data_IF_119133284609
#
_entry.id   IF_119133284609
#
_cell.length_a   1.000
_cell.length_b   1.000
_cell.length_c   1.000
_cell.angle_alpha   90.00
_cell.angle_beta   90.00
_cell.angle_gamma   90.00
#
_symmetry.space_group_name_H-M   'P 1'
#
loop_
_entity.id
_entity.type
_entity.pdbx_description
1 polymer ?
#
# COMPACT_ATOMS: atom_id res chain seq x y z
N UNK A 1 0.93 -41.83 5.54
CA UNK A 1 0.71 -41.14 6.73
C UNK A 1 0.46 -39.27 6.43
N UNK A 2 -0.05 -38.95 7.64
CA UNK A 2 -0.54 -37.85 7.47
C UNK A 2 -0.18 -36.80 8.36
N UNK A 3 0.82 -36.00 8.58
CA UNK A 3 1.41 -35.23 9.60
C UNK A 3 0.94 -33.93 10.12
N UNK A 4 -0.03 -33.37 9.07
CA UNK A 4 -0.64 -31.90 9.79
C UNK A 4 -2.26 -31.88 8.41
N UNK A 5 -2.89 -31.49 8.99
CA UNK A 5 -4.39 -31.29 8.33
C UNK A 5 -4.23 -30.00 7.41
N UNK A 6 -4.65 -30.44 6.41
CA UNK A 6 -4.36 -29.54 5.26
C UNK A 6 -5.60 -28.07 5.62
N UNK A 7 -4.80 -26.49 6.06
CA UNK A 7 -5.14 -25.63 6.39
C UNK A 7 -5.36 -24.93 5.32
N UNK A 8 -6.32 -24.15 4.47
CA UNK A 8 -6.42 -23.27 3.64
C UNK A 8 -5.93 -22.04 3.90
N UNK A 9 -5.30 -21.26 2.60
CA UNK A 9 -4.32 -20.07 2.61
C UNK A 9 -5.46 -18.94 3.26
N UNK A 10 -4.27 -18.08 4.16
CA UNK A 10 -5.13 -16.99 4.68
C UNK A 10 -4.50 -15.66 4.80
N UNK A 11 -4.30 -15.40 3.24
CA UNK A 11 -3.23 -13.96 3.30
C UNK A 11 -4.03 -12.77 3.83
N UNK A 12 -3.74 -11.94 4.63
CA UNK A 12 -4.37 -10.66 5.85
C UNK A 12 -4.48 -10.17 4.77
N UNK A 13 -5.73 -9.16 5.30
CA UNK A 13 -5.31 -7.77 4.18
C UNK A 13 -4.62 -6.80 4.60
N UNK A 14 -3.85 -6.16 3.59
CA UNK A 14 -2.98 -5.18 3.74
C UNK A 14 -1.96 -5.48 4.06
N UNK A 15 -1.46 -6.91 3.92
CA UNK A 15 0.21 -7.32 3.63
C UNK A 15 0.77 -7.71 2.40
N UNK A 16 0.04 -7.56 1.18
CA UNK A 16 0.32 -7.71 0.00
C UNK A 16 0.23 -9.19 -0.71
N UNK A 17 1.26 -9.65 -1.62
CA UNK A 17 1.00 -11.18 -2.22
C UNK A 17 1.87 -11.94 -1.16
N UNK A 18 1.29 -13.25 -0.50
CA UNK A 18 1.68 -14.61 -0.44
C UNK A 18 2.64 -15.55 -1.26
N UNK A 19 3.53 -15.76 -0.80
CA UNK A 19 3.90 -17.32 -1.80
C UNK A 19 3.67 -18.39 -0.95
N UNK A 20 2.91 -19.13 -1.53
CA UNK A 20 2.93 -20.73 -1.14
C UNK A 20 3.47 -21.79 -1.33
N UNK A 21 4.47 -22.97 -1.32
CA UNK A 21 5.83 -23.76 -1.79
C UNK A 21 4.87 -24.90 -1.86
N UNK A 22 5.12 -25.61 -2.18
CA UNK A 22 5.05 -27.28 -1.94
C UNK A 22 6.09 -27.70 -3.03
N UNK A 23 6.54 -28.46 -1.99
CA UNK A 23 7.80 -29.27 -2.08
C UNK A 23 7.67 -30.76 -1.89
N UNK A 24 8.54 -31.56 -2.41
CA UNK A 24 8.61 -33.13 -3.07
C UNK A 24 9.72 -33.45 -2.40
N UNK A 25 9.29 -34.15 -1.56
CA UNK A 25 11.06 -34.57 -1.13
C UNK A 25 10.98 -36.25 -1.06
N UNK A 26 11.76 -36.97 -2.08
CA UNK A 26 12.03 -38.19 -2.06
C UNK A 26 12.64 -39.08 -0.73
N UNK A 27 11.97 -40.29 -0.50
CA UNK A 27 12.73 -41.03 0.46
C UNK A 27 13.49 -41.73 0.04
N UNK A 28 14.32 -42.33 1.14
CA UNK A 28 15.17 -43.58 0.45
C UNK A 28 14.49 -44.62 1.35
N UNK A 29 14.32 -44.36 2.50
CA UNK A 29 13.84 -45.35 3.57
C UNK A 29 12.56 -44.98 4.30
N UNK A 30 12.12 -45.79 5.17
CA UNK A 30 11.01 -45.20 6.08
C UNK A 30 11.53 -44.45 7.20
N UNK A 31 11.12 -42.73 6.89
CA UNK A 31 11.38 -42.55 8.11
C UNK A 31 10.24 -42.23 9.36
N UNK A 32 10.98 -42.46 10.47
CA UNK A 32 9.56 -42.15 11.75
C UNK A 32 9.48 -40.28 12.15
N UNK A 33 8.22 -39.72 11.81
CA UNK A 33 7.88 -38.53 11.76
C UNK A 33 7.05 -38.06 12.87
N UNK A 34 7.35 -38.89 13.84
CA UNK A 34 6.42 -39.33 15.11
C UNK A 34 6.79 -37.48 16.15
N UNK A 35 8.13 -36.84 15.85
CA UNK A 35 8.44 -35.41 17.11
C UNK A 35 7.73 -34.81 15.77
N UNK A 36 7.34 -34.75 14.64
CA UNK A 36 7.03 -33.31 13.68
C UNK A 36 5.34 -33.70 13.33
N UNK A 37 4.82 -34.63 14.00
CA UNK A 37 3.12 -34.87 13.81
C UNK A 37 2.65 -34.17 14.32
N UNK A 38 1.68 -33.32 14.06
CA UNK A 38 0.54 -32.27 14.84
C UNK A 38 -0.37 -32.86 15.07
N UNK A 39 -0.90 -32.52 16.24
CA UNK A 39 -2.12 -33.34 16.93
C UNK A 39 -3.08 -33.30 15.78
N UNK A 40 -4.62 -33.86 15.07
CA UNK A 40 -5.75 -33.86 14.55
C UNK A 40 -6.88 -32.87 14.80
N UNK A 41 -6.67 -32.26 13.61
CA UNK A 41 -7.96 -31.21 13.57
C UNK A 41 -7.28 -29.64 14.64
N UNK A 42 -5.88 -29.82 14.43
CA UNK A 42 -5.20 -28.11 14.79
C UNK A 42 -5.48 -27.23 14.02
N UNK A 43 -6.70 -26.25 14.47
CA UNK A 43 -6.30 -24.87 14.22
C UNK A 43 -4.91 -24.32 14.63
N UNK A 44 -4.52 -24.59 15.59
CA UNK A 44 -3.69 -23.40 16.43
C UNK A 44 -1.97 -23.16 15.80
N UNK A 45 -2.06 -21.59 15.17
CA UNK A 45 -1.08 -21.31 14.75
C UNK A 45 0.19 -21.38 15.05
N UNK A 46 0.53 -21.58 16.76
CA UNK A 46 1.73 -21.49 17.31
C UNK A 46 1.85 -22.94 16.98
N UNK A 47 1.34 -24.18 16.96
CA UNK A 47 1.76 -25.01 16.67
C UNK A 47 2.35 -26.06 15.10
N UNK A 48 1.07 -24.87 14.33
CA UNK A 48 1.16 -24.77 12.77
C UNK A 48 2.96 -24.13 12.15
N UNK A 49 3.64 -23.35 13.09
CA UNK A 49 4.63 -22.26 12.62
C UNK A 49 5.53 -23.35 12.39
N UNK A 50 6.73 -23.55 11.67
CA UNK A 50 7.27 -24.91 10.83
C UNK A 50 8.46 -24.00 10.10
N UNK A 51 9.41 -24.56 10.38
CA UNK A 51 11.10 -24.03 9.85
C UNK A 51 11.24 -25.00 8.92
N UNK A 52 11.29 -25.08 7.43
CA UNK A 52 11.58 -26.11 6.61
C UNK A 52 12.77 -26.58 6.68
N UNK A 53 13.87 -25.55 6.76
CA UNK A 53 15.43 -25.65 6.94
C UNK A 53 15.37 -26.85 7.87
N UNK A 54 15.36 -26.12 9.65
CA UNK A 54 15.40 -27.21 10.66
C UNK A 54 14.50 -28.54 10.04
N UNK A 55 13.76 -28.85 9.83
CA UNK A 55 13.11 -30.11 9.44
C UNK A 55 13.73 -31.04 8.01
N UNK A 56 14.21 -30.26 7.28
CA UNK A 56 15.43 -30.98 6.10
C UNK A 56 16.83 -31.64 7.02
N UNK A 57 17.42 -30.37 7.71
CA UNK A 57 18.54 -30.86 8.72
C UNK A 57 18.39 -32.02 9.25
N UNK A 58 17.41 -32.35 10.11
CA UNK A 58 17.16 -33.42 10.77
C UNK A 58 17.22 -34.87 10.18
N UNK A 59 16.89 -34.67 8.51
CA UNK A 59 16.42 -36.08 8.04
C UNK A 59 17.07 -36.30 6.73
N UNK A 60 17.94 -34.95 6.43
CA UNK A 60 18.69 -34.77 5.23
C UNK A 60 19.64 -36.37 4.70
N UNK A 61 19.98 -36.85 5.72
CA UNK A 61 20.76 -38.66 5.09
C UNK A 61 19.84 -39.72 4.51
N UNK A 62 18.37 -39.35 4.98
CA UNK A 62 17.72 -40.34 4.01
C UNK A 62 16.55 -39.63 3.12
N UNK A 63 16.71 -38.38 3.21
CA UNK A 63 15.34 -37.74 2.37
C UNK A 63 16.30 -36.31 1.53
N UNK A 64 15.56 -36.71 0.15
CA UNK A 64 16.47 -35.42 -0.81
C UNK A 64 14.93 -34.77 -1.50
N UNK A 65 15.10 -33.59 -1.76
CA UNK A 65 14.40 -32.49 -2.34
C UNK A 65 14.52 -33.28 -3.98
N UNK A 66 12.63 -33.39 -4.42
CA UNK A 66 13.18 -34.08 -5.78
C UNK A 66 12.20 -33.10 -6.82
N UNK A 67 11.32 -32.14 -6.36
CA UNK A 67 10.64 -31.05 -6.60
C UNK A 67 9.95 -30.03 -6.15
N UNK A 68 9.81 -29.13 -6.69
CA UNK A 68 9.21 -27.86 -6.63
C UNK A 68 8.49 -26.87 -7.12
N UNK A 69 7.04 -26.71 -6.78
CA UNK A 69 6.39 -25.89 -7.32
C UNK A 69 5.69 -24.78 -6.47
N UNK A 70 5.39 -23.68 -6.55
CA UNK A 70 4.95 -22.36 -6.07
C UNK A 70 3.38 -21.67 -6.63
N UNK A 71 3.27 -20.98 -6.28
CA UNK A 71 1.96 -20.10 -6.21
C UNK A 71 1.86 -19.21 -5.36
N UNK A 72 1.27 -18.06 -6.03
CA UNK A 72 0.93 -16.42 -5.37
C UNK A 72 -0.30 -16.37 -4.73
N UNK A 73 -1.02 -15.89 -3.49
CA UNK A 73 -2.12 -15.54 -3.01
C UNK A 73 -2.49 -14.08 -2.69
N UNK A 74 -3.26 -13.25 -2.80
CA UNK A 74 -3.66 -11.93 -2.64
C UNK A 74 -5.04 -12.68 -0.97
N UNK A 75 -5.21 -11.31 -0.59
CA UNK A 75 -6.43 -11.66 0.34
C UNK A 75 -7.92 -11.46 -0.27
N UNK A 76 -8.70 -12.42 -0.37
CA UNK A 76 -9.70 -12.84 -0.43
C UNK A 76 -11.09 -12.96 0.15
N UNK A 77 -12.14 -12.75 -0.12
CA UNK A 77 -13.35 -12.73 0.78
C UNK A 77 -13.40 -14.05 1.53
N UNK A 78 -12.84 -15.60 0.96
CA UNK A 78 -12.51 -16.28 1.61
C UNK A 78 -11.94 -16.30 3.09
N UNK A 79 -10.91 -15.48 3.04
CA UNK A 79 -10.04 -15.31 4.11
C UNK A 79 -10.80 -14.86 5.68
N UNK A 80 -12.00 -14.44 5.27
CA UNK A 80 -12.50 -14.07 6.51
C UNK A 80 -13.14 -14.96 7.11
N UNK A 81 -13.77 -15.65 6.26
CA UNK A 81 -14.44 -17.51 7.10
C UNK A 81 -13.47 -18.22 7.65
N UNK A 82 -12.01 -18.09 6.91
CA UNK A 82 -11.29 -18.62 7.94
C UNK A 82 -10.83 -18.70 9.06
N UNK A 83 -10.87 -17.03 9.37
CA UNK A 83 -10.46 -16.68 10.46
C UNK A 83 -11.64 -16.70 11.23
N UNK A 84 -12.86 -16.33 11.31
CA UNK A 84 -13.79 -16.20 11.80
C UNK A 84 -14.38 -17.89 12.46
N UNK A 85 -14.32 -18.99 11.62
CA UNK A 85 -14.97 -20.10 11.78
C UNK A 85 -14.09 -21.09 11.83
N UNK A 86 -13.09 -20.89 11.55
CA UNK A 86 -11.70 -22.19 11.99
C UNK A 86 -10.68 -21.43 12.71
N UNK A 87 -10.34 -20.31 12.81
CA UNK A 87 -9.34 -20.31 13.44
C UNK A 87 -9.87 -19.12 15.52
N UNK A 88 -11.51 -19.16 15.20
CA UNK A 88 -12.06 -18.56 16.12
C UNK A 88 -11.33 -17.25 16.68
N UNK A 89 -11.16 -16.06 15.55
CA UNK A 89 -9.92 -14.95 15.89
C UNK A 89 -10.79 -13.68 15.26
N UNK A 90 -10.62 -13.14 15.73
CA UNK A 90 -10.59 -11.38 14.66
C UNK A 90 -9.80 -11.34 13.70
N UNK A 91 -9.99 -11.29 12.43
CA UNK A 91 -9.10 -11.22 10.90
C UNK A 91 -8.50 -9.91 10.97
N UNK A 92 -6.93 -9.90 11.35
CA UNK A 92 -6.29 -8.59 11.15
C UNK A 92 -6.22 -7.66 9.96
N UNK A 93 -6.20 -6.49 9.92
CA UNK A 93 -5.56 -5.78 8.98
C UNK A 93 -4.80 -4.75 8.84
N UNK A 94 -4.45 -4.87 7.67
CA UNK A 94 -2.55 -3.95 7.75
C UNK A 94 -3.16 -2.96 6.76
N UNK A 95 -2.10 -1.74 6.95
CA UNK A 95 -1.81 -0.79 6.13
C UNK A 95 -0.36 -0.74 5.95
N UNK A 96 0.22 -0.27 4.64
CA UNK A 96 1.26 0.16 4.32
C UNK A 96 1.73 1.66 4.91
N UNK A 97 1.86 1.77 5.96
CA UNK A 97 2.01 3.60 6.57
C UNK A 97 3.78 3.96 5.61
N UNK A 98 3.53 4.71 4.41
CA UNK A 98 4.92 5.74 3.94
C UNK A 98 5.58 6.01 5.56
N UNK A 99 6.90 6.28 5.11
CA UNK A 99 7.63 6.98 6.12
C UNK A 99 7.52 8.36 5.57
N UNK A 100 7.01 9.26 6.53
CA UNK A 100 6.86 11.02 6.53
C UNK A 100 7.71 11.89 5.92
N UNK A 101 7.77 11.85 4.76
CA UNK A 101 8.49 12.89 3.82
C UNK A 101 9.51 14.05 4.93
N UNK A 102 10.25 13.68 4.70
CA UNK A 102 11.89 14.52 5.16
C UNK A 102 11.16 16.04 5.35
N UNK A 103 10.97 17.04 5.91
CA UNK A 103 10.58 18.27 6.42
C UNK A 103 11.78 19.05 6.86
N UNK A 104 12.52 19.55 6.07
CA UNK A 104 13.71 20.67 6.82
C UNK A 104 12.98 21.61 7.70
N UNK A 105 13.30 21.76 8.33
CA UNK A 105 12.68 23.34 10.02
C UNK A 105 12.90 24.19 9.14
N UNK A 106 11.78 25.37 9.21
CA UNK A 106 12.00 26.59 9.10
C UNK A 106 12.47 27.46 9.25
N UNK A 107 13.19 27.77 8.30
CA UNK A 107 14.17 28.90 8.40
C UNK A 107 13.37 30.30 8.37
N UNK A 108 14.13 31.26 9.34
CA UNK A 108 13.35 32.91 9.03
C UNK A 108 13.68 33.81 7.80
N UNK A 109 14.94 32.96 7.15
CA UNK A 109 15.40 34.10 6.32
C UNK A 109 15.43 32.86 4.72
N UNK A 110 14.80 32.32 4.33
CA UNK A 110 15.00 31.18 3.35
C UNK A 110 15.74 31.62 2.13
N UNK A 111 16.87 32.31 2.32
CA UNK A 111 17.65 32.58 0.73
C UNK A 111 17.38 31.35 -0.61
N UNK A 112 16.93 32.35 -1.50
CA UNK A 112 16.86 31.76 -3.04
C UNK A 112 15.77 30.73 -2.83
N UNK A 113 14.79 30.31 -2.41
CA UNK A 113 13.73 29.39 -1.87
C UNK A 113 12.48 30.55 -2.63
N UNK A 114 11.83 29.54 -3.52
CA UNK A 114 10.34 30.30 -3.90
C UNK A 114 9.56 30.53 -2.74
N UNK A 115 9.05 31.72 -2.76
CA UNK A 115 8.28 32.65 -1.42
C UNK A 115 6.66 31.45 -1.08
N UNK A 116 6.26 31.21 -2.36
CA UNK A 116 5.14 30.30 -2.68
C UNK A 116 5.46 29.02 -2.09
N UNK A 117 5.99 27.92 -2.58
CA UNK A 117 5.70 26.68 -2.44
C UNK A 117 7.04 26.46 -1.18
N UNK A 118 7.78 27.36 -0.35
CA UNK A 118 8.47 27.29 0.66
C UNK A 118 7.18 27.93 1.65
N UNK A 119 6.90 28.63 1.64
CA UNK A 119 5.64 29.04 2.63
C UNK A 119 4.69 28.12 2.86
N UNK A 120 4.01 27.63 2.11
CA UNK A 120 2.49 27.15 2.03
C UNK A 120 3.16 25.46 2.38
N UNK A 121 4.76 24.94 2.30
CA UNK A 121 5.29 23.90 2.47
C UNK A 121 4.89 23.45 3.98
N UNK A 122 4.91 24.59 4.99
CA UNK A 122 4.70 25.13 6.09
C UNK A 122 3.63 25.28 6.96
N UNK A 123 2.67 25.57 6.04
CA UNK A 123 1.19 26.15 6.54
C UNK A 123 0.69 24.65 6.79
N UNK A 124 -0.70 24.58 7.52
CA UNK A 124 -1.45 23.46 7.66
C UNK A 124 -2.53 23.65 6.39
N UNK A 125 -2.89 22.12 5.88
CA UNK A 125 -3.40 22.13 4.69
C UNK A 125 -4.59 22.26 4.44
N UNK A 126 -5.31 22.28 6.07
CA UNK A 126 -6.55 23.09 6.15
C UNK A 126 -7.07 23.91 5.51
N UNK A 127 -6.28 25.61 6.31
CA UNK A 127 -6.46 26.48 5.94
C UNK A 127 -5.97 26.76 4.70
N UNK A 128 -4.90 26.36 3.72
CA UNK A 128 -5.01 26.31 2.07
C UNK A 128 -5.40 25.55 1.84
N UNK A 129 -6.54 24.76 1.74
CA UNK A 129 -7.81 24.02 1.04
C UNK A 129 -8.93 25.06 1.59
N UNK A 130 -8.89 25.89 2.25
CA UNK A 130 -10.45 26.80 2.95
C UNK A 130 -9.67 27.99 1.64
N UNK A 131 -8.68 28.61 1.34
CA UNK A 131 -8.20 30.02 0.22
C UNK A 131 -8.58 29.22 -0.86
N UNK A 132 -7.95 28.16 -0.94
CA UNK A 132 -8.17 27.38 -2.66
C UNK A 132 -9.95 27.27 -3.13
N UNK A 133 -10.43 26.58 -1.78
CA UNK A 133 -12.32 26.70 -1.92
C UNK A 133 -12.92 27.66 -2.09
N UNK A 134 -12.58 29.17 -1.51
CA UNK A 134 -12.71 30.28 -1.70
C UNK A 134 -12.98 30.77 -2.63
N UNK A 135 -11.46 30.58 -3.52
CA UNK A 135 -10.95 31.04 -5.07
C UNK A 135 -11.63 30.44 -6.25
N UNK A 136 -12.36 29.08 -6.03
CA UNK A 136 -13.01 28.51 -6.47
C UNK A 136 -14.62 29.05 -6.50
N UNK A 137 -14.93 29.40 -5.23
CA UNK A 137 -16.27 29.37 -4.92
C UNK A 137 -16.40 31.19 -5.75
N UNK A 138 -15.57 31.80 -5.90
CA UNK A 138 -15.64 33.27 -6.24
C UNK A 138 -15.82 33.04 -7.91
N UNK A 139 -14.73 32.31 -8.52
CA UNK A 139 -15.37 32.03 -10.13
C UNK A 139 -16.23 31.42 -10.65
N UNK A 140 -17.21 30.36 -9.72
CA UNK A 140 -18.19 29.35 -10.19
C UNK A 140 -19.31 29.70 -9.75
N UNK A 141 -20.19 30.34 -10.77
CA UNK A 141 -21.50 30.72 -10.73
C UNK A 141 -22.48 29.74 -10.15
N UNK A 142 -23.34 30.03 -9.11
CA UNK A 142 -24.58 29.07 -8.53
C UNK A 142 -25.33 27.89 -9.51
N UNK A 143 -26.09 28.64 -10.36
CA UNK A 143 -26.85 28.38 -11.02
C UNK A 143 -26.79 28.45 -12.77
N UNK A 144 -25.24 28.56 -13.19
CA UNK A 144 -25.15 29.20 -14.48
C UNK A 144 -23.34 27.71 -14.48
N UNK A 145 -24.29 27.36 -15.62
CA UNK A 145 -22.80 26.07 -16.24
C UNK A 145 -22.03 27.10 -16.36
N UNK A 146 -20.51 26.77 -15.76
CA UNK A 146 -19.40 27.30 -16.76
C UNK A 146 -19.45 26.96 -18.02
N UNK A 147 -19.07 28.00 -19.06
CA UNK A 147 -18.35 27.64 -20.15
C UNK A 147 -17.22 27.56 -20.55
N UNK A 148 -16.35 26.36 -20.32
CA UNK A 148 -15.30 25.98 -20.98
C UNK A 148 -14.59 26.63 -22.23
N UNK A 149 -14.00 27.77 -21.94
CA UNK A 149 -13.45 27.96 -23.62
C UNK A 149 -12.64 26.48 -24.18
N UNK A 150 -12.61 26.10 -25.16
CA UNK A 150 -12.19 25.31 -26.09
C UNK A 150 -10.76 25.20 -26.05
N UNK A 151 -10.28 26.35 -26.02
CA UNK A 151 -8.48 26.70 -25.91
C UNK A 151 -8.42 27.26 -24.78
N UNK A 152 -8.36 26.94 -23.36
CA UNK A 152 -9.03 27.43 -22.06
C UNK A 152 -6.57 28.38 -21.99
N UNK A 153 -6.04 27.49 -22.13
CA UNK A 153 -4.02 28.03 -22.26
C UNK A 153 -4.12 28.71 -23.07
N UNK A 154 -5.29 29.26 -24.53
CA UNK A 154 -4.58 30.16 -25.66
C UNK A 154 -4.41 31.62 -25.41
N UNK A 155 -5.62 31.95 -24.50
CA UNK A 155 -5.79 33.08 -24.20
C UNK A 155 -5.18 33.63 -22.73
N UNK A 156 -4.46 32.41 -21.95
CA UNK A 156 -3.75 33.29 -20.69
C UNK A 156 -2.28 33.33 -20.95
N UNK A 157 -1.87 32.86 -22.39
CA UNK A 157 -0.27 32.83 -22.94
C UNK A 157 -0.29 34.34 -22.93
N UNK A 158 -1.00 34.85 -24.09
CA UNK A 158 -1.29 36.16 -23.71
C UNK A 158 -0.95 37.02 -23.09
N UNK A 159 -2.03 37.21 -21.47
CA UNK A 159 -2.59 37.41 -20.78
C UNK A 159 -1.17 37.54 -19.38
N UNK A 160 -0.47 36.19 -19.56
CA UNK A 160 0.89 36.31 -18.25
C UNK A 160 2.24 36.90 -18.93
N UNK A 161 1.87 37.86 -19.71
CA UNK A 161 2.99 38.66 -20.21
C UNK A 161 3.46 39.42 -19.38
N UNK A 162 4.55 39.47 -18.69
CA UNK A 162 4.95 40.36 -17.62
C UNK A 162 4.53 40.24 -16.28
N UNK A 163 3.81 38.94 -16.15
CA UNK A 163 4.01 38.04 -14.67
C UNK A 163 4.64 37.51 -14.27
N UNK A 164 5.20 37.51 -12.70
CA UNK A 164 6.02 36.65 -12.21
C UNK A 164 5.46 34.92 -12.36
N UNK A 165 6.39 33.90 -12.81
CA UNK A 165 6.31 32.58 -12.61
C UNK A 165 5.33 31.93 -12.08
N UNK A 166 5.23 32.09 -10.77
CA UNK A 166 4.60 31.59 -10.11
C UNK A 166 2.88 31.83 -10.18
N UNK A 167 2.64 32.96 -10.70
CA UNK A 167 1.26 33.80 -10.54
C UNK A 167 0.87 33.22 -11.82
N UNK A 168 2.01 32.86 -12.66
CA UNK A 168 1.56 31.66 -14.35
C UNK A 168 1.22 30.37 -13.95
N UNK A 169 2.10 29.91 -12.77
CA UNK A 169 1.71 28.13 -12.64
C UNK A 169 0.40 28.36 -11.96
N UNK A 170 0.07 29.56 -10.92
CA UNK A 170 -1.33 29.15 -10.31
C UNK A 170 -2.38 29.68 -11.29
N UNK A 171 -2.45 30.91 -12.08
CA UNK A 171 -3.25 30.93 -13.12
C UNK A 171 -3.79 29.39 -14.05
N UNK A 172 -2.63 28.63 -14.41
CA UNK A 172 -2.90 27.78 -15.18
C UNK A 172 -3.28 26.75 -14.66
N UNK A 173 -2.99 26.42 -13.34
CA UNK A 173 -3.64 25.63 -12.73
C UNK A 173 -4.92 25.51 -12.44
N UNK A 174 -4.77 27.18 -12.31
CA UNK A 174 -7.09 27.37 -12.05
C UNK A 174 -7.72 27.18 -12.91
N UNK A 175 -7.28 26.92 -14.66
CA UNK A 175 -8.07 27.04 -15.43
C UNK A 175 -7.90 25.41 -16.21
N UNK A 176 -7.34 24.50 -15.64
CA UNK A 176 -7.12 23.51 -15.41
C UNK A 176 -7.96 23.00 -14.51
N UNK A 177 -8.51 23.56 -13.61
CA UNK A 177 -9.08 23.01 -12.17
C UNK A 177 -8.74 22.30 -11.52
N UNK A 178 -7.18 22.06 -11.99
CA UNK A 178 -6.10 21.50 -10.79
C UNK A 178 -6.02 22.35 -9.89
N UNK A 179 -6.15 22.55 -8.74
CA UNK A 179 -5.83 23.61 -8.10
C UNK A 179 -5.10 22.68 -6.52
N UNK A 180 -5.08 21.76 -6.79
CA UNK A 180 -4.38 20.45 -5.79
C UNK A 180 -2.77 21.06 -5.35
N UNK A 181 -2.55 20.80 -4.53
CA UNK A 181 -1.28 21.52 -3.64
C UNK A 181 -0.54 19.76 -4.20
N UNK A 182 0.61 20.12 -5.14
CA UNK A 182 1.89 19.10 -5.22
C UNK A 182 2.52 19.30 -4.42
N UNK A 183 2.51 18.55 -3.56
CA UNK A 183 3.77 17.93 -2.29
C UNK A 183 5.23 17.97 -2.81
#
# INVERSE_FOLDING_TARGET
EQLCDYLQVFPVKGTGFHRYVFILFKQEQQIDFRDDRLSPNTCSLKERTFNTFNFYERHQDHMTPAGFCFFQSEHDESVRDVFWNKLDMKEPSFEFVFPVPYHPIQKKFPHKKPFNLYLDRYRDIKDINEEVLQEKLKTVHPFKPSTDPKYPLYRLQLENRGLPSWLKKKRRNATHKVMQWED
#
